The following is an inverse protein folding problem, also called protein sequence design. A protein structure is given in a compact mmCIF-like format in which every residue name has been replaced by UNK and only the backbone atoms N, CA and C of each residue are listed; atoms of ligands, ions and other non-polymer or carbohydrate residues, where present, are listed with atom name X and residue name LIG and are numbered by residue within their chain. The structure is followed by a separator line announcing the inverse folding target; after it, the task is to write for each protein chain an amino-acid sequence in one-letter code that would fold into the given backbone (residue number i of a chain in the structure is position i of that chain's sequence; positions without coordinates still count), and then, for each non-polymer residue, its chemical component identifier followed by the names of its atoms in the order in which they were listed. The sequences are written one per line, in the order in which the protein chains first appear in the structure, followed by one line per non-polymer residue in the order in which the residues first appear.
data_IF_415871803808
#
_entry.id   IF_415871803808
#
_cell.length_a   1.000
_cell.length_b   1.000
_cell.length_c   1.000
_cell.angle_alpha   90.00
_cell.angle_beta   90.00
_cell.angle_gamma   90.00
#
_symmetry.space_group_name_H-M   'P 1'
#
loop_
_entity.id
_entity.type
_entity.pdbx_description
1 polymer ?
#
# COMPACT_ATOMS: atom_id res chain seq x y z
N UNK A 1 -5.88 14.07 27.74
CA UNK A 1 -4.84 14.42 27.39
C UNK A 1 -3.72 15.33 27.26
N UNK A 2 -2.91 15.20 28.46
CA UNK A 2 -1.92 16.69 28.18
C UNK A 2 -0.71 16.71 27.49
N UNK A 3 -0.75 15.51 26.40
CA UNK A 3 0.10 16.44 25.51
C UNK A 3 -0.46 16.64 24.22
N UNK A 4 -0.06 17.84 23.55
CA UNK A 4 -0.58 19.27 22.85
C UNK A 4 -0.61 18.68 21.04
N UNK A 5 0.77 17.93 21.34
CA UNK A 5 1.19 17.32 19.74
C UNK A 5 0.53 16.33 18.91
N UNK A 6 -0.38 15.55 19.98
CA UNK A 6 -0.99 14.56 19.67
C UNK A 6 -1.68 14.23 18.62
N UNK A 7 -1.72 13.56 17.46
CA UNK A 7 -2.32 13.84 16.44
C UNK A 7 -2.91 12.03 16.36
N UNK A 8 -4.32 11.85 17.02
CA UNK A 8 -4.26 10.05 16.62
C UNK A 8 -5.43 9.84 15.22
N UNK A 9 -5.42 9.02 14.99
CA UNK A 9 -6.18 8.20 13.62
C UNK A 9 -7.71 7.68 14.47
N UNK A 10 -7.82 8.67 15.07
CA UNK A 10 -9.04 8.15 15.71
C UNK A 10 -10.42 7.40 15.27
N UNK A 11 -10.92 7.98 14.27
CA UNK A 11 -12.16 7.69 12.79
C UNK A 11 -11.50 6.24 12.77
N UNK A 12 -10.05 5.98 12.14
CA UNK A 12 -9.64 4.78 11.44
C UNK A 12 -9.46 3.44 12.39
N UNK A 13 -9.12 4.07 13.34
CA UNK A 13 -9.18 3.01 15.43
C UNK A 13 -10.77 2.73 15.18
N UNK A 14 -11.64 3.56 15.58
CA UNK A 14 -13.15 3.17 15.71
C UNK A 14 -13.63 2.81 14.31
N UNK A 15 -13.18 2.92 13.31
CA UNK A 15 -13.84 1.83 12.56
C UNK A 15 -12.78 0.37 12.42
N UNK A 16 -12.30 0.48 12.64
CA UNK A 16 -11.00 -0.90 12.86
C UNK A 16 -11.55 -2.06 14.21
N UNK A 17 -12.03 -0.97 15.06
CA UNK A 17 -13.33 -1.59 16.57
C UNK A 17 -14.64 -2.32 15.53
N UNK A 18 -15.21 -1.18 15.03
CA UNK A 18 -16.64 -1.31 14.88
C UNK A 18 -16.46 -2.64 13.86
N UNK A 19 -15.62 -2.73 12.93
CA UNK A 19 -15.23 -3.72 11.79
C UNK A 19 -15.47 -5.26 12.18
N UNK A 20 -14.88 -5.04 13.42
CA UNK A 20 -15.14 -6.66 14.31
C UNK A 20 -16.06 -6.98 15.27
N UNK A 21 -16.82 -6.23 16.00
CA UNK A 21 -18.32 -6.01 16.19
C UNK A 21 -19.54 -6.93 14.70
N UNK A 22 -19.07 -5.86 13.82
CA UNK A 22 -19.94 -6.26 12.85
C UNK A 22 -19.93 -7.64 11.99
N UNK A 23 -17.91 -8.34 12.00
CA UNK A 23 -18.03 -9.94 11.58
C UNK A 23 -18.39 -10.46 12.76
N UNK A 24 -18.46 -10.36 13.99
CA UNK A 24 -19.39 -11.00 15.12
C UNK A 24 -21.07 -11.51 14.93
N UNK A 25 -21.47 -10.41 13.99
CA UNK A 25 -22.98 -10.80 13.72
C UNK A 25 -23.65 -11.54 12.53
N UNK A 26 -22.19 -11.88 11.84
CA UNK A 26 -22.11 -13.16 11.31
C UNK A 26 -22.67 -13.85 10.96
N UNK A 27 -22.16 -14.86 13.09
CA UNK A 27 -22.48 -16.02 12.98
C UNK A 27 -24.11 -16.15 13.51
N UNK A 28 -24.82 -15.04 14.35
CA UNK A 28 -26.24 -15.42 14.65
C UNK A 28 -26.97 -15.23 13.04
N UNK A 29 -26.40 -14.69 12.45
CA UNK A 29 -27.40 -14.68 11.18
C UNK A 29 -27.30 -15.78 10.59
N UNK A 30 -25.63 -16.67 10.40
CA UNK A 30 -25.79 -17.82 9.59
C UNK A 30 -26.53 -19.14 10.43
N UNK A 31 -26.71 -18.64 11.85
CA UNK A 31 -27.29 -20.15 12.23
C UNK A 31 -28.89 -19.68 12.31
N UNK A 32 -29.22 -18.54 12.31
CA UNK A 32 -30.69 -18.34 12.14
C UNK A 32 -31.57 -18.78 10.56
N UNK A 33 -30.50 -19.04 10.15
CA UNK A 33 -31.11 -20.12 8.52
C UNK A 33 -31.75 -20.92 8.66
N UNK A 34 -31.47 -21.66 9.22
CA UNK A 34 -31.77 -23.48 9.54
C UNK A 34 -32.76 -23.57 10.51
N UNK A 35 -34.27 -23.02 10.03
CA UNK A 35 -35.07 -22.97 10.08
C UNK A 35 -35.70 -24.38 10.09
N UNK A 36 -36.95 -25.16 11.05
CA UNK A 36 -37.48 -25.89 10.94
C UNK A 36 -38.80 -25.88 10.00
N UNK A 37 -38.96 -26.78 9.27
CA UNK A 37 -40.54 -27.07 8.20
C UNK A 37 -40.31 -25.86 7.42
N UNK A 38 -42.14 -25.18 7.58
CA UNK A 38 -42.33 -23.76 7.15
C UNK A 38 -42.01 -22.75 7.63
N UNK A 39 -41.83 -22.60 9.21
CA UNK A 39 -40.91 -22.19 10.07
C UNK A 39 -41.09 -22.26 11.32
N UNK A 40 -39.86 -21.98 12.14
CA UNK A 40 -40.10 -21.53 13.59
C UNK A 40 -39.54 -20.03 13.27
N UNK A 41 -40.02 -19.49 14.58
CA UNK A 41 -39.21 -18.37 15.14
C UNK A 41 -38.51 -17.63 15.52
N UNK A 42 -37.17 -18.91 16.03
CA UNK A 42 -35.98 -18.41 16.86
C UNK A 42 -35.46 -17.25 15.95
N UNK A 43 -35.50 -17.09 14.57
CA UNK A 43 -34.46 -15.87 14.11
C UNK A 43 -34.85 -14.60 14.34
N UNK A 44 -36.66 -14.75 14.91
CA UNK A 44 -36.59 -12.86 15.15
C UNK A 44 -35.94 -12.44 16.72
N UNK A 45 -35.37 -13.33 17.13
CA UNK A 45 -34.97 -12.59 18.27
C UNK A 45 -33.43 -12.23 18.25
N UNK A 46 -33.12 -12.62 17.42
CA UNK A 46 -31.78 -12.72 16.88
C UNK A 46 -31.79 -11.56 15.91
N UNK A 47 -32.35 -11.60 14.65
CA UNK A 47 -32.97 -10.64 13.93
C UNK A 47 -33.11 -9.31 14.40
N UNK A 48 -33.88 -8.69 15.40
CA UNK A 48 -34.14 -7.61 16.15
C UNK A 48 -32.58 -6.99 16.72
N UNK A 49 -31.73 -8.12 16.74
CA UNK A 49 -30.38 -7.58 16.97
C UNK A 49 -29.51 -7.00 15.55
N UNK A 50 -29.26 -8.27 14.85
CA UNK A 50 -27.86 -8.07 14.01
C UNK A 50 -28.75 -7.19 12.71
N UNK A 51 -30.00 -7.13 12.04
CA UNK A 51 -30.64 -6.27 11.10
C UNK A 51 -30.28 -5.24 11.73
N UNK A 52 -30.79 -4.35 12.67
CA UNK A 52 -30.71 -2.56 12.58
C UNK A 52 -29.32 -2.16 13.10
N UNK A 53 -28.59 -3.10 13.75
CA UNK A 53 -27.37 -2.91 14.35
C UNK A 53 -26.10 -3.19 13.05
N UNK A 54 -26.29 -4.15 12.38
CA UNK A 54 -25.22 -4.09 10.84
C UNK A 54 -25.58 -3.00 10.00
N UNK A 55 -26.94 -2.41 10.13
CA UNK A 55 -27.45 -1.07 8.88
C UNK A 55 -26.22 0.21 9.57
N UNK A 56 -27.09 0.18 11.05
CA UNK A 56 -26.58 1.48 11.75
C UNK A 56 -24.99 1.52 11.52
N UNK A 57 -24.02 0.54 12.21
CA UNK A 57 -22.70 0.59 12.33
C UNK A 57 -22.44 0.68 10.87
N UNK A 58 -22.50 0.11 10.07
CA UNK A 58 -21.80 -0.16 8.75
C UNK A 58 -22.58 1.78 7.98
N UNK A 59 -23.57 2.36 8.27
CA UNK A 59 -24.04 3.18 8.08
C UNK A 59 -22.59 4.57 8.72
N UNK A 60 -22.75 4.31 10.11
CA UNK A 60 -21.53 4.84 10.72
C UNK A 60 -20.07 4.36 10.26
N UNK A 61 -19.86 3.88 9.64
CA UNK A 61 -18.49 3.33 9.67
C UNK A 61 -18.35 4.14 7.80
N UNK A 62 -19.29 3.98 7.20
CA UNK A 62 -18.57 4.27 6.60
C UNK A 62 -18.53 6.31 6.32
N UNK A 63 -19.29 7.43 6.95
CA UNK A 63 -19.67 8.02 7.85
C UNK A 63 -17.48 8.80 8.13
N UNK A 64 -17.42 7.42 9.14
CA UNK A 64 -16.43 8.10 9.57
C UNK A 64 -14.78 7.89 8.23
N UNK A 65 -15.60 6.94 7.32
CA UNK A 65 -14.34 6.93 6.48
C UNK A 65 -14.56 7.84 5.68
N UNK A 66 -15.23 8.16 4.76
CA UNK A 66 -15.63 9.58 4.13
C UNK A 66 -14.88 10.87 4.81
N UNK A 67 -14.89 11.18 6.42
CA UNK A 67 -14.14 12.01 6.66
C UNK A 67 -12.71 11.95 6.84
N UNK A 68 -12.43 10.63 7.16
CA UNK A 68 -11.07 10.51 7.16
C UNK A 68 -10.51 10.50 5.23
N UNK A 69 -10.83 10.04 4.06
CA UNK A 69 -10.58 10.60 3.30
C UNK A 69 -10.91 12.07 2.72
N UNK A 70 -11.82 12.39 2.89
CA UNK A 70 -12.33 13.84 2.43
C UNK A 70 -10.82 14.99 3.49
N UNK A 71 -10.64 14.33 4.80
CA UNK A 71 -9.84 15.52 5.39
C UNK A 71 -7.87 14.82 5.30
N UNK A 72 -7.75 14.10 4.38
CA UNK A 72 -6.46 13.28 4.46
C UNK A 72 -5.54 14.02 4.16
N UNK A 73 -4.19 14.05 4.73
CA UNK A 73 -2.89 15.04 4.44
C UNK A 73 -1.93 14.47 3.57
N UNK A 74 -1.31 14.31 2.96
CA UNK A 74 -0.78 13.53 2.12
C UNK A 74 0.66 14.52 2.27
N UNK A 75 1.68 14.01 2.53
CA UNK A 75 3.05 14.70 2.91
C UNK A 75 3.73 13.91 1.65
N UNK A 76 3.66 14.67 0.56
CA UNK A 76 4.80 14.26 -0.44
C UNK A 76 6.57 13.77 -0.41
N UNK A 77 6.61 14.91 0.43
CA UNK A 77 8.31 15.08 0.89
C UNK A 77 8.70 14.55 1.59
N UNK A 78 7.36 14.03 2.39
CA UNK A 78 7.92 12.64 3.72
C UNK A 78 7.61 11.25 3.07
N UNK A 79 7.14 11.22 2.11
CA UNK A 79 7.09 10.32 1.37
C UNK A 79 8.70 10.02 0.45
N UNK A 80 8.79 10.89 0.02
CA UNK A 80 10.60 10.43 -0.73
C UNK A 80 11.50 10.86 0.23
N UNK A 81 10.86 11.34 1.47
CA UNK A 81 12.32 11.02 2.42
C UNK A 81 12.27 9.24 3.38
N UNK A 82 11.38 9.26 3.19
CA UNK A 82 11.15 7.79 3.37
C UNK A 82 11.64 6.88 2.48
N UNK A 83 11.19 7.19 1.47
CA UNK A 83 11.71 6.21 0.34
C UNK A 83 14.01 6.35 0.36
N UNK A 84 13.95 7.51 0.41
CA UNK A 84 15.97 7.76 0.34
C UNK A 84 16.24 7.35 1.93
N UNK A 85 15.61 7.27 3.03
CA UNK A 85 15.94 6.22 3.56
C UNK A 85 16.61 5.02 3.87
N UNK A 86 16.31 4.66 2.46
CA UNK A 86 16.47 2.70 2.25
C UNK A 86 17.90 3.47 1.62
N UNK A 87 18.48 4.23 1.45
CA UNK A 87 20.41 4.67 0.79
C UNK A 87 20.01 3.82 -0.53
N UNK A 88 18.90 4.45 -1.40
CA UNK A 88 18.62 3.65 -2.92
C UNK A 88 18.35 2.32 -2.97
N UNK A 89 18.85 1.45 -1.62
CA UNK A 89 18.62 -0.06 -2.01
C UNK A 89 17.32 -0.76 -2.52
N UNK A 90 16.21 -0.03 -2.32
CA UNK A 90 14.91 -0.07 -2.81
C UNK A 90 15.27 -0.15 -4.34
N UNK A 91 16.05 0.37 -4.94
CA UNK A 91 16.37 0.55 -6.36
C UNK A 91 17.50 -0.67 -6.92
N UNK A 92 17.50 -1.32 -6.37
CA UNK A 92 18.47 -2.60 -6.92
C UNK A 92 17.86 -3.72 -7.75
N UNK A 93 16.60 -4.06 -7.61
CA UNK A 93 15.99 -4.51 -9.12
C UNK A 93 15.98 -3.92 -10.24
N UNK A 94 15.54 -2.30 -10.66
CA UNK A 94 15.60 -1.39 -11.75
C UNK A 94 17.33 -1.18 -11.91
N UNK A 95 18.46 -1.59 -11.08
CA UNK A 95 19.53 -0.81 -11.78
C UNK A 95 19.68 -2.66 -12.38
N UNK A 96 19.48 -4.00 -11.75
CA UNK A 96 19.83 -5.39 -12.34
C UNK A 96 18.87 -5.46 -13.67
N UNK A 97 17.84 -4.99 -13.99
CA UNK A 97 17.16 -5.08 -14.69
C UNK A 97 17.59 -4.05 -16.28
N UNK A 98 18.51 -2.95 -15.67
CA UNK A 98 19.24 -2.15 -17.05
C UNK A 98 20.60 -2.72 -17.05
N UNK A 99 21.32 -3.32 -16.18
CA UNK A 99 22.83 -4.47 -16.38
C UNK A 99 21.32 -5.15 -17.72
N UNK A 100 20.99 -6.10 -17.47
CA UNK A 100 20.38 -7.33 -18.16
C UNK A 100 20.06 -6.47 -19.71
N UNK A 101 19.46 -4.91 -19.63
CA UNK A 101 19.10 -4.21 -21.23
C UNK A 101 20.22 -4.23 -21.79
N UNK A 102 21.57 -4.15 -21.21
CA UNK A 102 22.62 -3.68 -21.98
C UNK A 102 23.53 -4.85 -22.16
N UNK A 103 23.03 -5.73 -22.06
CA UNK A 103 23.98 -7.41 -22.33
C UNK A 103 24.94 -7.80 -21.29
N UNK A 104 24.24 -7.59 -20.09
CA UNK A 104 25.39 -8.09 -19.51
C UNK A 104 24.34 -9.54 -18.86
N UNK A 105 24.94 -10.49 -18.50
CA UNK A 105 24.49 -11.88 -17.96
C UNK A 105 23.86 -11.51 -17.23
N UNK A 106 22.58 -12.24 -16.57
CA UNK A 106 21.39 -11.87 -15.43
C UNK A 106 22.68 -12.83 -14.47
N UNK A 107 23.65 -13.41 -14.17
CA UNK A 107 23.75 -13.78 -13.22
C UNK A 107 24.66 -12.90 -12.47
N UNK A 108 25.55 -12.42 -13.42
CA UNK A 108 26.95 -11.44 -13.25
C UNK A 108 26.07 -10.11 -13.09
N UNK A 109 25.26 -9.63 -13.45
CA UNK A 109 24.38 -8.46 -12.75
C UNK A 109 23.75 -8.48 -11.63
N UNK A 110 22.91 -9.48 -11.15
CA UNK A 110 22.90 -9.65 -9.82
C UNK A 110 24.08 -10.13 -9.09
N UNK A 111 24.95 -10.60 -9.14
CA UNK A 111 26.08 -10.36 -8.59
C UNK A 111 26.96 -9.13 -8.07
N UNK A 112 27.39 -8.31 -9.04
CA UNK A 112 27.57 -6.91 -9.26
C UNK A 112 26.54 -5.93 -7.96
N UNK A 113 25.25 -6.06 -8.17
CA UNK A 113 24.14 -5.45 -7.16
C UNK A 113 24.42 -6.20 -6.06
N UNK A 114 24.55 -7.54 -5.94
CA UNK A 114 24.39 -7.96 -4.59
C UNK A 114 25.70 -7.23 -3.69
N UNK A 115 26.76 -7.18 -4.25
CA UNK A 115 28.10 -6.97 -3.76
C UNK A 115 28.24 -5.62 -3.65
N UNK A 116 27.25 -4.53 -4.47
CA UNK A 116 27.18 -3.32 -4.15
C UNK A 116 26.29 -2.86 -3.21
N UNK A 117 25.42 -3.70 -3.25
CA UNK A 117 24.53 -3.62 -1.67
C UNK A 117 24.69 -4.17 -0.51
N UNK A 118 25.26 -5.14 -0.16
CA UNK A 118 26.13 -5.60 1.01
C UNK A 118 26.63 -4.75 1.48
N UNK A 119 27.58 -3.76 0.71
CA UNK A 119 28.43 -2.94 0.80
C UNK A 119 27.97 -1.48 1.36
N UNK A 120 26.46 -1.10 0.92
CA UNK A 120 26.08 -0.13 1.11
C UNK A 120 25.42 -0.20 2.33
N UNK A 121 24.77 -1.24 2.63
CA UNK A 121 23.94 -1.83 4.01
C UNK A 121 24.87 -1.84 4.79
N UNK A 122 25.85 -2.66 4.96
CA UNK A 122 27.38 -2.45 5.93
C UNK A 122 27.93 -1.11 6.29
N UNK A 123 28.23 -0.50 5.28
CA UNK A 123 28.45 1.06 5.74
C UNK A 123 27.61 2.22 5.77
N UNK A 124 26.40 2.13 5.72
CA UNK A 124 25.50 3.23 5.78
C UNK A 124 25.84 4.42 4.56
N UNK A 125 26.06 3.33 3.44
CA UNK A 125 26.59 4.01 1.92
C UNK A 125 24.75 4.50 0.78
N UNK A 126 25.11 5.30 0.10
CA UNK A 126 24.14 5.16 -0.64
C UNK A 126 24.54 4.33 -1.65
N UNK A 127 23.63 2.96 -2.23
CA UNK A 127 24.11 2.11 -3.37
C UNK A 127 24.47 2.56 -4.54
N UNK A 128 24.38 4.09 -4.98
CA UNK A 128 24.61 4.76 -6.01
C UNK A 128 26.01 5.04 -5.98
N UNK A 129 26.92 5.46 -5.13
CA UNK A 129 27.96 5.17 -4.92
C UNK A 129 28.84 4.12 -4.69
N UNK A 130 28.52 3.03 -4.28
CA UNK A 130 28.87 1.68 -4.20
C UNK A 130 28.79 1.17 -5.48
N UNK A 131 28.15 1.61 -5.98
CA UNK A 131 27.95 0.65 -7.54
C UNK A 131 29.25 1.32 -8.49
N UNK A 132 28.86 2.87 -8.62
CA UNK A 132 29.82 4.06 -8.97
C UNK A 132 31.27 3.26 -8.55
N UNK A 133 31.36 3.36 -7.27
CA UNK A 133 32.58 2.32 -7.01
C UNK A 133 33.54 1.56 -7.97
N UNK A 134 33.15 0.74 -8.67
CA UNK A 134 33.15 -0.30 -9.22
C UNK A 134 33.22 -0.11 -10.57
N UNK A 135 34.42 -0.67 -11.40
CA UNK A 135 35.10 -0.77 -12.52
C UNK A 135 33.55 -1.27 -13.53
N UNK A 136 33.63 -2.27 -13.52
CA UNK A 136 32.36 -3.29 -14.18
C UNK A 136 31.13 -2.65 -14.18
N UNK A 137 30.78 -1.74 -13.34
CA UNK A 137 29.39 -0.55 -13.89
C UNK A 137 29.93 0.78 -14.34
N UNK A 138 31.45 0.82 -14.38
CA UNK A 138 31.30 2.37 -15.10
C UNK A 138 31.75 1.96 -16.77
N UNK A 139 32.11 0.32 -17.06
CA UNK A 139 31.95 0.56 -18.39
C UNK A 139 31.20 -0.30 -19.08
N UNK A 140 29.79 -0.14 -18.61
CA UNK A 140 28.39 0.03 -18.73
C UNK A 140 27.42 0.97 -18.81
N UNK A 141 27.73 2.03 -17.64
CA UNK A 141 26.94 2.68 -17.08
C UNK A 141 27.91 4.25 -17.36
N UNK A 142 26.91 5.56 -17.66
CA UNK A 142 27.70 6.68 -17.47
C UNK A 142 26.99 7.19 -15.70
N UNK A 143 27.45 7.95 -15.01
CA UNK A 143 27.06 8.48 -13.73
C UNK A 143 25.31 9.00 -13.72
N UNK A 144 25.50 9.41 -14.90
CA UNK A 144 23.98 10.02 -14.93
C UNK A 144 22.76 9.43 -15.68
N UNK A 145 23.35 8.29 -16.34
CA UNK A 145 22.27 6.95 -16.75
C UNK A 145 22.06 6.27 -15.63
N UNK A 146 22.99 6.13 -14.53
CA UNK A 146 22.73 4.78 -13.60
C UNK A 146 22.18 5.92 -12.59
N UNK A 147 22.59 6.91 -12.16
CA UNK A 147 21.31 8.24 -11.40
C UNK A 147 19.61 8.03 -12.08
N UNK A 148 19.80 7.93 -12.88
CA UNK A 148 18.44 7.94 -13.56
C UNK A 148 17.95 6.77 -13.53
N UNK A 149 18.39 5.41 -13.73
CA UNK A 149 17.74 4.10 -13.42
C UNK A 149 17.57 4.16 -11.85
N UNK A 150 18.32 4.70 -11.28
CA UNK A 150 17.69 4.70 -9.44
C UNK A 150 16.98 5.96 -8.69
N UNK A 151 16.15 6.69 -10.25
CA UNK A 151 15.20 7.10 -9.68
C UNK A 151 14.00 6.85 -9.55
N UNK A 152 13.52 6.71 -8.01
CA UNK A 152 12.13 6.11 -7.54
C UNK A 152 11.05 6.43 -8.19
N UNK A 153 11.04 8.14 -9.11
CA UNK A 153 9.70 8.13 -10.01
C UNK A 153 9.70 7.44 -11.08
N UNK A 154 10.96 6.84 -11.88
CA UNK A 154 11.21 6.40 -12.96
C UNK A 154 10.37 4.74 -12.67
N UNK A 155 10.07 4.11 -11.50
CA UNK A 155 9.89 2.46 -11.06
C UNK A 155 8.49 2.91 -10.29
N UNK A 156 7.62 3.53 -11.11
CA UNK A 156 6.20 3.51 -10.50
C UNK A 156 5.11 1.81 -10.68
N UNK A 157 6.09 1.16 -11.97
CA UNK A 157 5.37 0.33 -12.79
C UNK A 157 3.62 0.93 -13.31
N UNK A 158 2.66 -0.41 -12.89
CA UNK A 158 1.73 -0.04 -13.65
C UNK A 158 0.75 0.91 -12.90
N UNK A 159 1.07 1.95 -11.74
CA UNK A 159 0.42 2.67 -10.63
C UNK A 159 -0.53 3.28 -11.46
N UNK A 160 -0.09 4.08 -12.39
CA UNK A 160 -0.76 4.96 -12.88
C UNK A 160 -1.94 4.87 -13.69
N UNK A 161 -1.75 3.54 -14.88
CA UNK A 161 -2.78 2.60 -15.49
C UNK A 161 -3.53 2.18 -14.55
N UNK A 162 -3.46 1.44 -13.14
CA UNK A 162 -4.32 0.91 -12.25
C UNK A 162 -5.30 2.23 -12.16
N UNK A 163 -4.59 2.98 -11.27
CA UNK A 163 -5.44 4.01 -10.96
C UNK A 163 -6.01 4.66 -12.08
N UNK A 164 -5.91 5.20 -13.52
CA UNK A 164 -6.99 5.74 -14.44
C UNK A 164 -8.15 4.51 -14.52
N UNK A 165 -7.52 3.00 -14.65
CA UNK A 165 -8.87 1.93 -14.51
C UNK A 165 -9.99 1.62 -13.61
N UNK A 166 -9.35 2.40 -12.26
CA UNK A 166 -10.08 2.16 -11.19
C UNK A 166 -10.92 3.43 -11.46
N UNK A 167 -10.20 4.92 -11.60
CA UNK A 167 -11.18 6.27 -11.81
C UNK A 167 -12.41 6.44 -12.66
N UNK A 168 -11.97 5.58 -14.08
CA UNK A 168 -12.79 5.19 -15.11
C UNK A 168 -13.84 4.00 -14.63
N UNK A 169 -13.64 3.12 -13.75
CA UNK A 169 -14.50 2.16 -13.68
C UNK A 169 -15.64 3.13 -12.78
N UNK A 170 -15.35 3.36 -11.64
CA UNK A 170 -15.72 4.33 -10.41
C UNK A 170 -16.99 5.57 -11.55
N UNK A 171 -16.20 6.06 -12.28
CA UNK A 171 -17.26 7.31 -12.99
C UNK A 171 -18.19 6.71 -13.70
N UNK A 172 -17.98 5.35 -14.43
CA UNK A 172 -18.79 4.67 -15.44
C UNK A 172 -19.89 4.08 -14.07
N UNK A 173 -19.34 3.72 -13.10
CA UNK A 173 -20.60 3.39 -12.18
C UNK A 173 -21.69 4.19 -11.66
N UNK A 174 -20.81 5.31 -11.23
CA UNK A 174 -21.78 6.65 -10.50
C UNK A 174 -22.22 7.56 -11.95
N UNK A 175 -22.19 7.24 -13.07
CA UNK A 175 -22.46 8.19 -14.15
C UNK A 175 -22.53 9.53 -14.05
N UNK A 176 -21.24 9.77 -13.10
CA UNK A 176 -20.42 11.54 -13.43
C UNK A 176 -19.26 11.10 -13.10
N UNK A 177 -18.26 12.25 -13.25
CA UNK A 177 -17.06 12.65 -13.10
C UNK A 177 -16.24 12.47 -11.82
N UNK A 178 -15.84 12.28 -11.32
CA UNK A 178 -14.97 11.88 -9.67
C UNK A 178 -13.46 12.62 -9.64
#
# INVERSE_FOLDING_TARGET
STMAQKRNPINSENVCGLARVLRGMVMPTFESQVLWHERDLSNSSAERFTLPHVFSLIDYMLYKMNKVFEGLNVHRDKMLRNIEMAHGLIMAEPVMIAFVGKGVGRQDAHEIVREASMVAENEERQLLDTLWEREDVRKVFTKEELASVMDPASYTGGSKEIVDKMVSAVESALDKKV
#
